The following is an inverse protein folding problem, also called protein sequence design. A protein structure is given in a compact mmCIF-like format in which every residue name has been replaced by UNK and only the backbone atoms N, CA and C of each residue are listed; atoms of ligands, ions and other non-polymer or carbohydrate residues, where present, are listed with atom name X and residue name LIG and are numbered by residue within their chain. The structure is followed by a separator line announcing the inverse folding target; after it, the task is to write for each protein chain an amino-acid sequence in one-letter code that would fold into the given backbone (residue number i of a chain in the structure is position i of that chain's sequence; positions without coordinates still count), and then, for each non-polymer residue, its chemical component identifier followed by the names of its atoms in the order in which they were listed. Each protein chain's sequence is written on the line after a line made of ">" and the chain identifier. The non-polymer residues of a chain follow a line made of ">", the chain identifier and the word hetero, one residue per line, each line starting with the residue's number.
data_IF_873360923871
#
_entry.id   IF_873360923871
#
_cell.length_a   1.000
_cell.length_b   1.000
_cell.length_c   1.000
_cell.angle_alpha   90.00
_cell.angle_beta   90.00
_cell.angle_gamma   90.00
#
_symmetry.space_group_name_H-M   'P 1'
#
loop_
_entity.id
_entity.type
_entity.pdbx_description
1 polymer ?
#
# COMPACT_ATOMS: atom_id res chain seq x y z
N UNK A 1 -12.75 10.73 -11.37
CA UNK A 1 -13.21 9.43 -11.25
C UNK A 1 -14.23 9.00 -11.39
N UNK A 2 -15.26 9.63 -10.97
CA UNK A 2 -16.91 9.26 -11.43
C UNK A 2 -16.97 9.25 -13.00
N UNK A 3 -16.47 10.31 -13.73
CA UNK A 3 -16.58 10.22 -14.89
C UNK A 3 -15.72 9.23 -15.67
N UNK A 4 -14.62 8.82 -15.06
CA UNK A 4 -13.99 7.39 -15.68
C UNK A 4 -15.30 5.89 -15.35
N UNK A 5 -15.65 5.89 -14.00
CA UNK A 5 -16.52 4.77 -13.90
C UNK A 5 -17.70 4.67 -14.72
N UNK A 6 -18.45 5.90 -15.52
CA UNK A 6 -19.42 6.10 -16.32
C UNK A 6 -18.83 5.68 -17.43
N UNK A 7 -17.58 6.10 -17.86
CA UNK A 7 -17.22 5.71 -19.46
C UNK A 7 -17.42 4.10 -19.36
N UNK A 8 -16.47 3.90 -18.19
CA UNK A 8 -16.29 2.25 -17.80
C UNK A 8 -18.05 1.12 -18.38
N UNK A 9 -18.68 1.82 -17.30
CA UNK A 9 -19.80 1.29 -17.56
C UNK A 9 -20.88 1.00 -19.02
N UNK A 10 -20.23 2.49 -19.73
CA UNK A 10 -21.09 2.77 -21.19
C UNK A 10 -20.34 1.54 -22.18
N UNK A 11 -19.27 0.61 -21.91
CA UNK A 11 -18.36 -0.21 -22.41
C UNK A 11 -18.79 -1.73 -22.02
N UNK A 12 -19.85 -1.85 -21.20
CA UNK A 12 -20.45 -3.12 -21.20
C UNK A 12 -20.49 -3.24 -19.54
N UNK A 13 -19.00 -3.33 -18.67
CA UNK A 13 -19.76 -3.48 -17.44
C UNK A 13 -20.02 -3.09 -16.72
N UNK A 14 -20.86 -4.05 -15.45
CA UNK A 14 -21.77 -3.41 -14.23
C UNK A 14 -20.92 -3.05 -13.59
N UNK A 15 -21.46 -1.63 -12.92
CA UNK A 15 -20.72 -0.78 -11.81
C UNK A 15 -21.51 -0.17 -10.87
N UNK A 16 -21.38 -1.06 -9.87
CA UNK A 16 -21.85 -0.67 -8.06
C UNK A 16 -21.30 0.60 -7.94
N UNK A 17 -21.56 1.34 -7.78
CA UNK A 17 -21.47 2.85 -7.15
C UNK A 17 -21.54 2.87 -5.36
N UNK A 18 -20.44 3.60 -4.65
CA UNK A 18 -20.79 3.27 -3.54
C UNK A 18 -20.87 2.19 -3.05
N UNK A 19 -20.45 0.66 -3.50
CA UNK A 19 -20.21 -0.17 -2.84
C UNK A 19 -19.63 -0.20 -1.24
N UNK A 20 -20.13 -0.42 -0.01
CA UNK A 20 -19.91 -0.32 1.41
C UNK A 20 -18.48 -1.26 1.40
N UNK A 21 -17.73 -0.28 2.41
CA UNK A 21 -16.78 -1.16 2.61
C UNK A 21 -16.26 -1.42 4.07
N UNK A 22 -16.19 -2.55 4.71
CA UNK A 22 -15.84 -2.21 6.32
C UNK A 22 -14.50 -1.62 6.42
N UNK A 23 -15.03 -0.32 7.66
CA UNK A 23 -14.02 0.38 8.28
C UNK A 23 -12.90 -0.65 9.17
N UNK A 24 -11.47 -0.12 8.96
CA UNK A 24 -10.70 -0.65 9.57
C UNK A 24 -11.06 -1.56 11.63
N UNK A 25 -11.84 -1.07 11.75
CA UNK A 25 -12.33 -1.04 13.27
C UNK A 25 -13.23 -2.16 12.89
N UNK A 26 -14.21 -2.07 12.21
CA UNK A 26 -15.22 -2.91 11.79
C UNK A 26 -14.36 -4.58 11.26
N UNK A 27 -13.29 -4.47 10.28
CA UNK A 27 -12.22 -5.29 10.20
C UNK A 27 -12.15 -6.02 11.15
N UNK A 28 -11.08 -5.39 12.54
CA UNK A 28 -11.07 -6.01 13.53
C UNK A 28 -11.85 -6.53 14.48
N UNK A 29 -12.95 -6.11 14.83
CA UNK A 29 -14.06 -6.82 15.28
C UNK A 29 -15.02 -8.06 14.69
N UNK A 30 -15.15 -8.15 13.26
CA UNK A 30 -15.71 -8.55 12.83
C UNK A 30 -14.87 -10.31 12.64
N UNK A 31 -13.75 -10.14 12.02
CA UNK A 31 -12.87 -10.85 11.60
C UNK A 31 -12.13 -11.36 12.87
N UNK A 32 -12.44 -10.84 14.11
CA UNK A 32 -11.23 -11.13 15.62
C UNK A 32 -9.94 -10.81 14.89
N UNK A 33 -9.50 -10.16 14.43
CA UNK A 33 -8.20 -9.98 13.58
C UNK A 33 -7.30 -8.87 14.32
N UNK A 34 -6.05 -8.37 14.25
CA UNK A 34 -5.28 -7.07 14.82
C UNK A 34 -5.23 -6.05 14.09
N UNK A 35 -5.19 -4.84 14.58
CA UNK A 35 -4.99 -3.47 13.76
C UNK A 35 -3.72 -3.90 12.85
N UNK A 36 -3.52 -3.37 11.67
CA UNK A 36 -2.48 -3.68 10.52
C UNK A 36 -1.00 -2.76 11.57
N UNK A 37 -1.29 -1.71 11.72
CA UNK A 37 -0.46 -1.21 12.75
C UNK A 37 0.57 -2.32 13.87
N UNK A 38 -0.07 -2.95 14.45
CA UNK A 38 0.50 -4.08 15.44
C UNK A 38 0.71 -5.30 14.46
N UNK A 39 0.47 -5.80 13.79
CA UNK A 39 0.72 -6.73 13.13
C UNK A 39 1.85 -6.35 12.42
N UNK A 40 2.66 -5.03 11.62
CA UNK A 40 3.72 -4.75 11.28
C UNK A 40 4.68 -4.34 12.43
N UNK A 41 4.46 -3.81 13.40
CA UNK A 41 5.40 -3.83 14.63
C UNK A 41 5.87 -5.07 14.88
N UNK A 42 4.66 -6.15 15.05
CA UNK A 42 5.18 -7.60 15.72
C UNK A 42 5.67 -8.23 14.87
N UNK A 43 5.77 -7.95 13.64
CA UNK A 43 6.99 -8.47 12.07
C UNK A 43 8.11 -7.70 12.73
N UNK A 44 8.52 -6.26 13.02
CA UNK A 44 9.81 -5.76 12.71
C UNK A 44 10.93 -6.61 13.28
N UNK A 45 11.14 -6.98 14.80
CA UNK A 45 12.36 -7.78 15.06
C UNK A 45 12.23 -8.85 14.22
N UNK A 46 11.41 -9.91 14.18
CA UNK A 46 11.84 -10.82 12.78
C UNK A 46 12.06 -10.94 11.53
N UNK A 47 11.44 -9.90 10.94
CA UNK A 47 11.56 -9.37 9.28
C UNK A 47 13.52 -8.86 9.46
N UNK A 48 14.01 -7.67 10.29
CA UNK A 48 15.00 -7.37 10.41
C UNK A 48 16.11 -8.18 10.92
N UNK A 49 16.24 -9.13 11.52
CA UNK A 49 17.19 -10.08 11.89
C UNK A 49 17.49 -11.00 10.79
N UNK A 50 15.78 -11.64 10.19
CA UNK A 50 16.08 -12.24 9.49
C UNK A 50 16.75 -11.58 7.79
N UNK A 51 16.61 -10.39 7.67
CA UNK A 51 17.42 -9.59 6.36
C UNK A 51 18.54 -9.67 6.98
N UNK A 52 18.80 -9.01 8.04
CA UNK A 52 20.49 -8.88 8.16
C UNK A 52 21.43 -10.26 8.28
N UNK A 53 20.68 -11.70 8.51
CA UNK A 53 21.19 -12.53 8.73
C UNK A 53 21.57 -12.77 7.51
N UNK A 54 21.12 -12.34 6.22
CA UNK A 54 21.65 -12.55 5.11
C UNK A 54 23.25 -12.48 4.42
N UNK A 55 23.89 -11.39 5.94
CA UNK A 55 25.17 -10.65 5.09
C UNK A 55 25.85 -11.76 5.61
N UNK A 56 27.08 -11.70 5.30
CA UNK A 56 28.36 -12.32 5.54
C UNK A 56 28.79 -12.09 6.92
N UNK A 57 29.02 -10.54 6.82
CA UNK A 57 30.00 -10.24 8.14
C UNK A 57 28.98 -8.24 8.74
N UNK A 58 27.29 -8.75 8.81
CA UNK A 58 26.81 -7.40 9.23
C UNK A 58 27.32 -6.16 10.26
N UNK A 59 27.55 -5.52 10.23
CA UNK A 59 27.64 -4.72 11.82
C UNK A 59 26.78 -4.44 12.79
N UNK A 60 25.28 -4.98 12.23
CA UNK A 60 24.03 -4.46 13.07
C UNK A 60 23.33 -6.35 12.60
N UNK A 61 22.81 -6.83 14.33
CA UNK A 61 22.38 -8.49 13.77
C UNK A 61 21.41 -8.35 14.43
N UNK A 62 20.75 -7.80 14.93
CA UNK A 62 19.23 -7.72 15.87
C UNK A 62 18.80 -5.99 15.56
N UNK A 63 16.91 -6.27 15.83
CA UNK A 63 16.62 -5.21 15.61
C UNK A 63 16.90 -4.21 16.92
N UNK A 64 17.36 -4.75 18.43
CA UNK A 64 17.73 -3.99 19.16
C UNK A 64 19.26 -2.99 18.78
N UNK A 65 19.97 -3.76 17.87
CA UNK A 65 21.12 -3.40 17.85
C UNK A 65 21.00 -2.10 16.34
N UNK A 66 19.83 -1.76 15.98
CA UNK A 66 18.93 -0.76 14.95
C UNK A 66 18.42 0.33 15.96
N UNK A 67 18.24 0.02 16.81
CA UNK A 67 17.56 0.84 17.95
C UNK A 67 18.82 2.07 18.64
N UNK A 68 19.67 1.26 19.04
CA UNK A 68 21.06 1.21 19.96
C UNK A 68 21.76 2.30 18.62
N UNK A 69 22.09 2.02 17.72
CA UNK A 69 22.73 2.62 16.46
C UNK A 69 21.98 3.98 16.33
N UNK A 70 20.89 4.34 16.08
CA UNK A 70 19.91 5.43 15.71
C UNK A 70 20.69 6.71 16.84
N UNK A 71 20.50 6.07 18.13
CA UNK A 71 20.38 6.36 19.21
C UNK A 71 22.21 7.29 19.21
N UNK A 72 22.94 6.30 19.47
CA UNK A 72 24.59 6.55 19.29
C UNK A 72 24.89 7.47 18.03
N UNK A 73 23.88 7.62 17.17
CA UNK A 73 24.27 8.32 16.04
C UNK A 73 23.17 9.28 15.99
N UNK A 74 22.66 9.70 16.83
CA UNK A 74 21.26 10.80 17.13
C UNK A 74 21.55 11.80 16.01
N UNK A 75 22.70 12.88 15.74
CA UNK A 75 23.28 13.73 15.08
C UNK A 75 22.71 13.40 13.36
N UNK A 76 22.90 12.19 13.25
CA UNK A 76 22.44 11.95 11.80
C UNK A 76 21.10 10.85 11.63
N UNK A 77 20.36 10.06 12.86
CA UNK A 77 19.56 9.66 12.66
C UNK A 77 18.12 10.02 13.03
N UNK A 78 18.36 10.94 14.38
CA UNK A 78 17.72 11.57 15.12
C UNK A 78 17.24 13.08 14.64
N UNK A 79 17.82 13.69 14.11
CA UNK A 79 17.37 15.42 13.48
C UNK A 79 16.28 16.20 14.23
N UNK A 80 16.82 17.13 15.03
CA UNK A 80 15.82 18.26 15.53
C UNK A 80 14.36 18.38 15.16
N UNK A 81 14.27 17.96 14.15
CA UNK A 81 12.69 18.35 13.36
C UNK A 81 12.68 17.30 13.24
N UNK A 82 13.22 15.71 13.47
CA UNK A 82 12.47 14.55 13.40
C UNK A 82 12.95 13.60 14.70
N UNK A 83 12.73 13.93 15.86
CA UNK A 83 13.99 13.58 16.73
C UNK A 83 13.46 12.04 17.63
N UNK A 84 12.47 11.55 16.90
CA UNK A 84 11.91 10.30 17.55
C UNK A 84 12.46 8.77 16.73
N UNK A 85 12.31 7.62 17.01
CA UNK A 85 12.34 6.52 16.65
C UNK A 85 11.28 5.21 17.33
N UNK A 86 10.28 6.22 18.40
CA UNK A 86 9.38 5.83 18.67
C UNK A 86 8.66 4.08 17.92
N UNK A 87 8.49 4.13 16.62
CA UNK A 87 7.69 2.96 16.16
C UNK A 87 8.81 2.19 16.38
N UNK A 88 9.84 1.91 16.45
CA UNK A 88 11.60 1.34 16.53
C UNK A 88 11.16 0.60 17.78
N UNK A 89 11.50 1.71 19.00
CA UNK A 89 11.11 1.63 19.90
C UNK A 89 9.72 0.79 20.58
N UNK A 90 8.69 0.74 20.00
CA UNK A 90 7.50 0.32 20.12
C UNK A 90 7.62 -1.01 19.88
N UNK A 91 8.01 -1.53 18.94
CA UNK A 91 8.40 -3.09 17.98
C UNK A 91 9.21 -3.94 19.09
N UNK A 92 10.20 -3.46 20.02
CA UNK A 92 10.63 -3.90 20.79
C UNK A 92 9.91 -4.05 22.02
N UNK A 93 8.83 -3.45 22.42
CA UNK A 93 8.02 -3.79 23.30
C UNK A 93 7.09 -4.54 23.05
N UNK A 94 6.63 -5.30 21.89
CA UNK A 94 5.74 -5.96 21.24
C UNK A 94 5.55 -7.26 22.31
N UNK A 95 4.30 -7.48 22.35
CA UNK A 95 3.43 -8.45 23.43
C UNK A 95 2.23 -9.27 22.69
N UNK A 96 2.13 -8.86 20.99
CA UNK A 96 0.95 -9.88 20.43
C UNK A 96 1.70 -11.22 20.40
N UNK A 97 0.37 -11.71 19.85
CA UNK A 97 1.13 -13.60 19.71
C UNK A 97 0.72 -14.18 18.68
N UNK A 98 1.58 -14.89 17.98
CA UNK A 98 1.63 -15.30 16.55
C UNK A 98 -0.10 -15.91 16.18
N UNK A 99 -0.89 -16.46 17.24
CA UNK A 99 -2.36 -16.70 17.00
C UNK A 99 -3.18 -15.55 16.19
N UNK A 100 -2.66 -14.71 16.96
CA UNK A 100 -3.45 -12.59 16.73
C UNK A 100 -3.05 -12.56 15.25
N UNK A 101 -2.00 -13.13 14.76
CA UNK A 101 -1.56 -12.87 13.42
C UNK A 101 -1.92 -13.28 12.30
N UNK A 102 -2.79 -14.58 12.33
CA UNK A 102 -3.05 -15.18 11.46
C UNK A 102 -4.50 -14.87 11.04
N UNK A 103 -5.77 -14.33 11.69
CA UNK A 103 -6.85 -14.14 10.93
C UNK A 103 -6.89 -13.26 9.46
N UNK A 104 -7.57 -13.89 8.91
CA UNK A 104 -7.17 -13.18 7.31
C UNK A 104 -8.89 -12.47 7.44
N UNK A 105 -9.05 -11.57 6.02
CA UNK A 105 -10.42 -11.35 5.62
C UNK A 105 -11.10 -12.02 4.04
N UNK A 106 -12.59 -11.60 4.34
CA UNK A 106 -13.50 -12.40 2.47
C UNK A 106 -13.84 -11.33 2.47
N UNK A 107 -14.02 -11.37 0.96
CA UNK A 107 -15.05 -10.45 0.40
C UNK A 107 -15.73 -11.04 -1.17
N UNK A 108 -17.00 -10.43 -1.80
CA UNK A 108 -17.75 -11.37 -2.86
C UNK A 108 -17.80 -10.56 -3.82
N UNK A 109 -16.78 -9.59 -4.24
CA UNK A 109 -16.52 -8.35 -5.67
C UNK A 109 -15.92 -9.76 -6.39
N UNK A 110 -15.76 -9.45 -7.91
CA UNK A 110 -14.82 -9.54 -8.82
C UNK A 110 -13.78 -8.83 -8.59
N UNK A 111 -13.66 -7.75 -8.60
CA UNK A 111 -12.93 -6.55 -8.34
C UNK A 111 -13.49 -5.25 -7.51
N UNK A 112 -12.53 -4.86 -6.79
CA UNK A 112 -13.28 -3.40 -6.29
C UNK A 112 -12.20 -2.28 -6.63
N UNK A 113 -12.86 -0.99 -7.15
CA UNK A 113 -11.99 0.23 -7.45
C UNK A 113 -12.28 0.93 -6.59
N UNK A 114 -11.50 1.60 -6.26
CA UNK A 114 -11.21 3.59 -5.84
C UNK A 114 -10.11 4.15 -6.06
N UNK A 115 -10.06 5.32 -5.48
CA UNK A 115 -8.61 6.21 -4.97
C UNK A 115 -7.64 5.39 -4.29
N UNK A 116 -6.51 5.80 -4.40
CA UNK A 116 -5.46 5.02 -3.95
C UNK A 116 -5.44 5.99 -2.43
N UNK A 117 -6.03 6.67 -2.29
CA UNK A 117 -6.28 7.46 -0.89
C UNK A 117 -7.40 6.86 -0.01
N UNK A 118 -8.57 5.96 -0.06
CA UNK A 118 -8.69 5.45 0.26
C UNK A 118 -8.37 4.35 1.06
N UNK A 119 -9.04 3.02 1.76
CA UNK A 119 -9.17 2.17 2.47
C UNK A 119 -8.50 0.72 1.61
N UNK A 120 -8.63 0.74 0.16
CA UNK A 120 -8.55 0.05 -0.51
C UNK A 120 -7.27 -0.84 -0.57
N UNK A 121 -6.12 0.15 -0.74
CA UNK A 121 -4.66 -0.32 -0.21
C UNK A 121 -4.52 -0.98 0.98
N UNK A 122 -4.77 -0.40 2.11
CA UNK A 122 -5.08 -1.04 3.60
C UNK A 122 -5.57 -2.11 3.72
N UNK A 123 -6.28 -2.39 3.05
CA UNK A 123 -7.19 -3.67 3.17
C UNK A 123 -6.91 -4.29 1.94
N UNK A 124 -6.05 -3.78 0.75
CA UNK A 124 -5.48 -5.46 0.01
C UNK A 124 -4.15 -5.91 0.66
N UNK A 125 -3.82 -4.59 1.70
CA UNK A 125 -2.33 -5.47 1.90
C UNK A 125 -2.50 -6.08 3.17
N UNK A 126 -3.69 -5.68 4.22
CA UNK A 126 -3.69 -6.93 5.12
C UNK A 126 -4.41 -8.01 5.06
N UNK A 127 -4.95 -8.34 3.87
CA UNK A 127 -5.64 -9.13 3.51
C UNK A 127 -4.85 -10.08 2.61
N UNK A 128 -3.55 -9.59 2.06
CA UNK A 128 -2.78 -10.61 1.07
C UNK A 128 -3.32 -10.44 -0.21
N UNK A 129 -4.46 -9.58 -0.90
CA UNK A 129 -5.48 -9.18 -2.02
C UNK A 129 -4.32 -8.91 -2.89
N UNK A 130 -4.14 -9.33 -3.76
CA UNK A 130 -3.99 -8.30 -5.41
C UNK A 130 -4.13 -7.02 -5.54
N UNK A 131 -3.19 -6.11 -5.38
CA UNK A 131 -3.93 -4.65 -5.95
C UNK A 131 -2.78 -3.92 -6.92
N UNK A 132 -3.37 -3.12 -8.17
CA UNK A 132 -2.99 -3.16 -8.96
C UNK A 132 -3.42 -1.39 -9.07
N UNK A 133 -2.32 -0.30 -10.01
CA UNK A 133 -3.07 0.71 -9.80
C UNK A 133 -2.85 1.38 -11.35
N UNK A 134 -4.55 2.20 -11.77
CA UNK A 134 -4.51 2.64 -13.35
C UNK A 134 -4.68 4.08 -13.07
N UNK A 135 -3.43 4.81 -14.27
CA UNK A 135 -3.69 5.45 -14.12
C UNK A 135 -5.17 6.70 -14.92
N UNK A 136 -5.43 8.26 -14.46
CA UNK A 136 -6.27 9.04 -14.83
C UNK A 136 -5.82 9.86 -15.47
N UNK A 137 -4.44 10.18 -15.61
CA UNK A 137 -3.72 11.42 -15.92
C UNK A 137 -3.19 12.38 -15.03
N UNK A 138 -2.87 13.24 -15.35
CA UNK A 138 -2.43 14.53 -13.96
C UNK A 138 -3.05 15.52 -13.54
N UNK A 139 -3.01 15.64 -12.38
CA UNK A 139 -4.32 16.36 -11.76
C UNK A 139 -4.18 17.98 -12.32
N UNK A 140 -5.20 19.06 -12.78
CA UNK A 140 -4.72 20.36 -13.60
C UNK A 140 -5.03 21.11 -12.04
N UNK A 141 -4.63 21.30 -10.94
CA UNK A 141 -4.94 21.69 -10.10
C UNK A 141 -3.29 21.90 -9.57
N UNK A 142 -2.67 20.01 -9.79
CA UNK A 142 -1.07 20.78 -8.99
C UNK A 142 -0.51 20.27 -9.67
N UNK A 143 -0.45 19.43 -10.94
CA UNK A 143 -0.08 18.65 -11.62
C UNK A 143 0.55 17.28 -11.23
N UNK A 144 0.34 16.86 -10.41
CA UNK A 144 0.47 15.27 -9.62
C UNK A 144 -0.42 14.42 -10.21
N UNK A 145 -0.06 13.12 -10.66
CA UNK A 145 -0.27 12.12 -10.92
C UNK A 145 -1.51 11.65 -10.03
N UNK A 146 -2.82 10.99 -10.77
CA UNK A 146 -3.99 10.33 -10.02
C UNK A 146 -4.57 9.23 -10.87
N UNK A 147 -4.87 8.66 -9.98
CA UNK A 147 -5.35 7.20 -10.51
C UNK A 147 -6.52 6.24 -10.04
N UNK A 148 -6.69 5.48 -9.88
CA UNK A 148 -7.65 4.53 -9.22
C UNK A 148 -6.72 2.81 -8.66
N UNK A 149 -7.36 2.69 -7.83
CA UNK A 149 -6.47 1.05 -7.53
C UNK A 149 -7.58 0.04 -7.76
N UNK A 150 -7.19 -0.87 -8.38
CA UNK A 150 -7.84 -2.34 -8.48
C UNK A 150 -7.62 -3.45 -7.62
N UNK A 151 -8.26 -3.81 -6.95
CA UNK A 151 -8.25 -5.09 -5.72
C UNK A 151 -8.96 -6.24 -6.44
N UNK A 152 -8.59 -7.05 -6.38
CA UNK A 152 -8.98 -8.49 -6.69
C UNK A 152 -8.79 -9.74 -5.19
N UNK A 153 -9.65 -10.58 -5.40
CA UNK A 153 -9.32 -11.71 -4.32
C UNK A 153 -7.99 -12.51 -4.74
N UNK A 154 -7.53 -12.88 -3.13
CA UNK A 154 -6.12 -14.17 -3.58
C UNK A 154 -6.40 -14.93 -4.45
N UNK A 155 -5.20 -14.95 -5.29
CA UNK A 155 -5.30 -16.05 -6.47
C UNK A 155 -6.12 -15.58 -7.46
N UNK A 156 -6.48 -14.85 -7.79
CA UNK A 156 -7.52 -13.56 -9.00
C UNK A 156 -6.12 -12.61 -9.68
N UNK A 157 -5.27 -12.37 -9.29
CA UNK A 157 -4.14 -11.05 -10.27
C UNK A 157 -4.41 -11.41 -11.73
N UNK A 158 -4.97 -12.18 -12.30
CA UNK A 158 -5.33 -12.28 -14.13
C UNK A 158 -6.23 -10.88 -13.68
N UNK A 159 -7.50 -11.39 -12.93
CA UNK A 159 -8.71 -9.98 -12.72
C UNK A 159 -8.34 -8.93 -12.79
N UNK A 160 -6.91 -8.45 -12.38
CA UNK A 160 -6.08 -7.16 -12.33
C UNK A 160 -5.42 -6.57 -13.91
N UNK A 161 -4.58 -7.93 -14.25
CA UNK A 161 -4.22 -7.76 -15.76
C UNK A 161 -5.38 -7.66 -16.94
N UNK A 162 -6.46 -7.98 -17.03
CA UNK A 162 -7.45 -8.11 -17.93
C UNK A 162 -7.95 -6.68 -17.36
N UNK A 163 -8.35 -6.04 -16.41
CA UNK A 163 -8.66 -4.24 -15.57
C UNK A 163 -7.96 -3.60 -16.54
N UNK A 164 -6.69 -3.39 -16.21
CA UNK A 164 -4.95 -2.70 -16.55
C UNK A 164 -5.76 -3.04 -18.25
N UNK A 165 -5.20 -4.00 -18.86
CA UNK A 165 -5.27 -4.15 -20.59
C UNK A 165 -7.00 -2.90 -20.71
N UNK A 166 -7.92 -3.25 -20.72
CA UNK A 166 -9.20 -2.69 -20.71
C UNK A 166 -8.64 -1.21 -20.27
N UNK A 167 -8.39 -0.93 -19.18
CA UNK A 167 -8.37 0.46 -18.75
C UNK A 167 -7.32 1.12 -20.00
N UNK A 168 -6.03 0.59 -20.10
CA UNK A 168 -5.52 1.75 -21.13
C UNK A 168 -5.76 1.46 -22.56
N UNK A 169 -6.55 0.80 -23.20
CA UNK A 169 -7.55 0.81 -24.29
C UNK A 169 -8.52 1.67 -24.21
N UNK A 170 -8.95 2.14 -22.99
CA UNK A 170 -10.08 2.89 -22.41
C UNK A 170 -9.64 4.58 -22.67
N UNK A 171 -8.64 4.49 -22.15
CA UNK A 171 -7.77 5.99 -21.41
C UNK A 171 -6.32 6.10 -21.74
N UNK A 172 -5.85 5.88 -23.11
CA UNK A 172 -4.94 6.07 -23.63
C UNK A 172 -3.73 7.15 -23.45
N UNK A 173 -4.92 8.29 -23.21
CA UNK A 173 -4.19 9.48 -22.62
C UNK A 173 -3.83 9.52 -21.28
N UNK A 174 -4.65 8.84 -20.35
CA UNK A 174 -4.09 8.72 -18.93
C UNK A 174 -2.71 8.10 -18.75
N UNK A 175 -1.43 7.71 -19.38
CA UNK A 175 0.00 7.10 -19.70
C UNK A 175 0.82 8.30 -20.34
N UNK A 176 1.06 9.13 -19.47
CA UNK A 176 1.31 10.40 -20.53
C UNK A 176 2.74 10.34 -19.47
N UNK A 177 4.03 10.92 -20.32
CA UNK A 177 5.01 11.64 -19.45
C UNK A 177 4.57 12.61 -18.33
N UNK A 178 5.14 13.05 -17.50
CA UNK A 178 4.81 14.19 -16.06
C UNK A 178 5.02 15.36 -16.97
N UNK A 179 3.93 16.05 -16.77
CA UNK A 179 4.12 17.65 -17.93
C UNK A 179 5.59 18.39 -18.05
N UNK A 180 5.94 18.04 -16.71
CA UNK A 180 7.44 18.88 -16.09
C UNK A 180 8.94 18.10 -16.45
N UNK A 181 8.27 16.97 -17.05
CA UNK A 181 9.59 16.60 -18.25
C UNK A 181 9.72 16.14 -19.55
N UNK A 182 8.68 16.51 -20.37
CA UNK A 182 8.37 17.13 -21.54
C UNK A 182 9.65 17.98 -22.18
N UNK A 183 10.19 18.49 -21.56
CA UNK A 183 11.00 19.61 -22.27
C UNK A 183 12.73 19.00 -22.27
N UNK A 184 12.76 17.21 -21.49
CA UNK A 184 14.27 17.28 -21.85
C UNK A 184 15.22 17.53 -23.24
N UNK A 185 14.37 17.37 -24.53
CA UNK A 185 15.47 17.73 -25.62
C UNK A 185 16.21 18.75 -26.06
N UNK A 186 15.65 19.97 -25.22
CA UNK A 186 16.22 21.26 -25.40
C UNK A 186 17.36 21.71 -24.64
N UNK A 187 17.92 20.95 -23.71
CA UNK A 187 18.82 21.43 -22.92
C UNK A 187 20.35 20.22 -22.93
N UNK A 188 20.46 19.39 -23.79
CA UNK A 188 21.27 18.41 -24.07
C UNK A 188 22.18 19.14 -25.15
#
# INVERSE_FOLDING_TARGET
>A
MLEALKKVESLGPQVTYNAPLMSLPEITENYKTVAMGDIGRHQLAFVIQRFLGLFNNPKLRTFQDLVIFNKEHAAENLPPDQPSQQVLENGLNDTMTDVQYHSGLESNADVIMASGETLVPSTAACAGYPIGSVPLGFSTYNGRPFGMEVLARNGEEEKIFLVMSAWEATFPEARRPPPLLVNWATKL
#
